data_IF_091980662787
#
_entry.id   IF_091980662787
#
_cell.length_a   1.000
_cell.length_b   1.000
_cell.length_c   1.000
_cell.angle_alpha   90.00
_cell.angle_beta   90.00
_cell.angle_gamma   90.00
#
_symmetry.space_group_name_H-M   'P 1'
#
loop_
_entity.id
_entity.type
_entity.pdbx_description
1 polymer ?
#
# COMPACT_ATOMS: atom_id res chain seq x y z
N UNK A 1 39.03 24.00 12.00
CA UNK A 1 38.01 24.47 10.74
C UNK A 1 36.92 24.04 10.65
N UNK A 2 36.42 25.36 9.99
CA UNK A 2 35.13 24.71 9.79
C UNK A 2 34.82 23.95 8.50
N UNK A 3 33.80 23.05 8.54
CA UNK A 3 33.44 21.84 8.12
C UNK A 3 33.12 22.62 6.60
N UNK A 4 32.98 22.14 5.59
CA UNK A 4 32.88 22.21 3.87
C UNK A 4 31.68 22.17 3.72
N UNK A 5 30.63 23.28 3.27
CA UNK A 5 29.32 22.93 2.62
C UNK A 5 28.73 21.65 2.46
N UNK A 6 27.76 21.35 2.97
CA UNK A 6 26.91 19.86 2.17
C UNK A 6 27.29 19.97 0.52
N UNK A 7 27.96 19.31 -0.44
CA UNK A 7 27.20 19.19 -1.83
C UNK A 7 25.96 19.29 -2.41
N UNK A 8 25.58 19.88 -3.09
CA UNK A 8 24.48 20.34 -3.85
C UNK A 8 24.18 18.67 -4.44
N UNK A 9 22.71 18.17 -4.41
CA UNK A 9 22.02 16.97 -4.68
C UNK A 9 22.04 16.55 -3.60
N UNK A 10 21.89 16.64 -2.35
CA UNK A 10 21.87 16.28 -0.57
C UNK A 10 20.66 16.69 -0.04
N UNK A 11 20.26 15.74 0.58
CA UNK A 11 19.15 16.29 1.83
C UNK A 11 19.77 17.11 2.55
N UNK A 12 20.69 17.64 3.34
CA UNK A 12 22.11 18.27 3.87
C UNK A 12 22.12 19.32 3.25
N UNK A 13 22.25 19.80 1.93
CA UNK A 13 22.29 21.25 1.33
C UNK A 13 20.40 21.70 1.56
N UNK A 14 19.29 20.57 1.51
CA UNK A 14 18.09 21.32 1.57
C UNK A 14 18.06 21.84 3.43
N UNK A 15 19.04 21.11 4.02
CA UNK A 15 18.03 21.73 5.28
C UNK A 15 18.69 23.08 5.65
N UNK A 16 20.39 23.10 4.49
CA UNK A 16 20.89 24.58 5.15
C UNK A 16 20.18 25.48 4.73
N UNK A 17 19.26 25.85 3.43
CA UNK A 17 18.35 26.37 2.88
C UNK A 17 18.35 26.64 1.34
N UNK A 18 19.02 25.40 0.59
CA UNK A 18 19.03 25.62 -0.81
C UNK A 18 17.93 25.51 -1.65
N UNK A 19 17.50 25.35 -2.33
CA UNK A 19 16.32 25.35 -2.98
C UNK A 19 16.59 24.77 -4.89
N UNK A 20 17.78 24.67 -4.95
CA UNK A 20 17.87 24.21 -6.22
C UNK A 20 17.25 23.14 -6.79
N UNK A 21 17.01 22.89 -7.93
CA UNK A 21 16.29 21.80 -8.52
C UNK A 21 17.47 20.11 -8.24
N UNK A 22 18.25 20.03 -7.58
CA UNK A 22 19.28 18.95 -7.50
C UNK A 22 18.87 19.03 -5.88
N UNK A 23 19.04 19.76 -5.33
CA UNK A 23 18.54 19.99 -3.55
C UNK A 23 17.12 19.32 -3.66
N UNK A 24 16.09 19.85 -4.22
CA UNK A 24 15.01 19.64 -4.50
C UNK A 24 14.32 18.04 -4.46
N UNK A 25 15.03 17.85 -5.50
CA UNK A 25 15.10 16.30 -6.16
C UNK A 25 15.29 15.14 -4.87
N UNK A 26 16.57 15.78 -4.49
CA UNK A 26 17.36 14.52 -3.11
C UNK A 26 16.45 14.86 -2.11
N UNK A 27 15.70 15.96 -1.48
CA UNK A 27 14.89 16.12 -0.51
C UNK A 27 13.35 15.16 -0.83
N UNK A 28 13.32 15.29 -1.95
CA UNK A 28 11.73 14.43 -2.15
C UNK A 28 12.25 12.94 -2.33
N UNK A 29 13.48 12.80 -2.74
CA UNK A 29 14.10 11.14 -2.46
C UNK A 29 13.91 10.60 -1.41
N UNK A 30 14.65 11.66 -0.20
CA UNK A 30 14.81 11.30 1.09
C UNK A 30 13.54 11.31 1.39
N UNK A 31 12.67 12.44 1.52
CA UNK A 31 11.22 11.94 2.02
C UNK A 31 10.18 10.86 1.48
N UNK A 32 10.61 10.15 0.24
CA UNK A 32 9.59 9.29 -0.21
C UNK A 32 10.54 7.99 0.56
N UNK A 33 11.88 7.77 0.96
CA UNK A 33 12.55 6.60 1.54
C UNK A 33 11.93 6.48 2.92
N UNK A 34 12.24 7.70 3.40
CA UNK A 34 11.73 7.96 5.13
C UNK A 34 9.90 7.32 5.30
N UNK A 35 9.07 7.59 4.43
CA UNK A 35 7.47 7.08 4.33
C UNK A 35 7.69 5.51 4.00
N UNK A 36 8.60 5.32 3.20
CA UNK A 36 8.37 3.75 2.68
C UNK A 36 8.78 3.08 3.80
N UNK A 37 9.92 3.18 4.55
CA UNK A 37 10.57 3.03 5.60
C UNK A 37 9.62 2.99 6.91
N UNK A 38 8.80 3.54 7.23
CA UNK A 38 7.36 3.73 7.86
C UNK A 38 6.91 2.38 7.44
N UNK A 39 6.35 2.91 6.37
CA UNK A 39 5.05 2.11 6.19
C UNK A 39 5.48 0.32 6.19
N UNK A 40 6.66 0.23 5.61
CA UNK A 40 7.70 -1.10 5.63
C UNK A 40 6.83 -1.57 7.45
N UNK A 41 7.70 -0.30 8.41
CA UNK A 41 7.26 -0.83 10.11
C UNK A 41 6.22 -0.99 10.38
N UNK A 42 5.24 -0.28 9.32
CA UNK A 42 3.91 -0.63 10.27
C UNK A 42 3.17 -1.85 9.90
N UNK A 43 3.75 -2.43 8.29
CA UNK A 43 3.37 -3.40 7.62
C UNK A 43 4.24 -4.17 7.23
N UNK A 44 5.07 -4.62 7.79
CA UNK A 44 6.08 -5.56 7.41
C UNK A 44 6.08 -6.80 6.97
N UNK A 45 6.96 -7.34 5.82
CA UNK A 45 6.80 -7.71 4.41
C UNK A 45 6.26 -9.53 5.31
N UNK A 46 6.47 -9.90 6.56
CA UNK A 46 6.29 -10.99 6.86
C UNK A 46 4.39 -11.20 7.59
N UNK A 47 3.91 -9.86 8.17
CA UNK A 47 2.56 -9.41 8.41
C UNK A 47 1.84 -9.52 7.18
N UNK A 48 2.63 -8.95 5.94
CA UNK A 48 1.89 -8.65 4.73
C UNK A 48 2.09 -10.04 3.71
N UNK A 49 2.55 -10.98 3.58
CA UNK A 49 2.77 -12.30 3.11
C UNK A 49 1.72 -13.59 3.90
N UNK A 50 1.32 -13.01 5.25
CA UNK A 50 0.65 -13.82 6.22
C UNK A 50 -0.92 -13.16 6.27
N UNK A 51 -1.11 -11.90 5.66
CA UNK A 51 -2.38 -11.64 5.05
C UNK A 51 -3.27 -11.86 3.75
N UNK A 52 -1.81 -12.10 3.14
CA UNK A 52 -2.31 -12.41 1.60
C UNK A 52 -2.66 -14.17 1.36
N UNK A 53 -2.38 -14.55 2.56
CA UNK A 53 -2.35 -16.18 2.36
C UNK A 53 -3.93 -16.30 3.08
N UNK A 54 -4.42 -15.66 4.23
CA UNK A 54 -5.38 -15.70 4.81
C UNK A 54 -6.88 -15.18 3.95
N UNK A 55 -6.52 -14.25 3.41
CA UNK A 55 -7.28 -14.19 2.37
C UNK A 55 -7.32 -14.77 0.79
N UNK A 56 -6.69 -15.30 0.51
CA UNK A 56 -6.36 -16.71 -0.49
C UNK A 56 -7.56 -17.67 -0.41
N UNK A 57 -7.17 -17.93 1.28
CA UNK A 57 -7.97 -19.34 1.93
C UNK A 57 -9.46 -18.09 2.40
N UNK A 58 -9.80 -17.40 2.25
CA UNK A 58 -11.43 -16.87 2.04
C UNK A 58 -11.71 -15.64 3.34
N UNK A 59 -10.69 -15.66 4.02
CA UNK A 59 -10.86 -14.54 4.96
C UNK A 59 -11.02 -12.90 4.34
N UNK A 60 -12.16 -12.09 4.90
CA UNK A 60 -12.18 -10.79 4.70
C UNK A 60 -11.09 -9.97 4.70
N UNK A 61 -10.56 -9.34 4.54
CA UNK A 61 -9.74 -8.33 4.16
C UNK A 61 -9.79 -7.80 5.62
N UNK A 62 -10.85 -7.38 6.45
CA UNK A 62 -10.70 -6.92 7.51
C UNK A 62 -10.39 -7.46 8.71
N UNK A 63 -11.09 -9.06 8.55
CA UNK A 63 -10.65 -9.92 9.29
C UNK A 63 -9.59 -10.31 8.99
N UNK A 64 -8.96 -10.62 8.08
CA UNK A 64 -7.38 -11.09 7.83
C UNK A 64 -6.64 -10.03 8.80
N UNK A 65 -6.74 -8.47 8.34
CA UNK A 65 -6.01 -7.44 9.22
C UNK A 65 -5.99 -7.51 10.48
N UNK A 66 -7.20 -7.90 11.00
CA UNK A 66 -7.37 -8.68 12.38
C UNK A 66 -6.65 -9.41 13.11
N UNK A 67 -6.47 -10.68 12.53
CA UNK A 67 -5.68 -11.90 12.39
C UNK A 67 -3.98 -11.73 12.57
N UNK A 68 -3.83 -10.30 11.65
CA UNK A 68 -2.15 -10.23 11.57
C UNK A 68 -1.27 -9.38 12.25
N UNK A 69 -2.56 -8.58 12.84
CA UNK A 69 -2.50 -7.31 13.99
C UNK A 69 -2.30 -6.23 13.18
N UNK A 70 -2.62 -6.11 12.22
CA UNK A 70 -2.57 -4.75 11.13
C UNK A 70 -3.79 -3.97 11.08
N UNK A 71 -3.28 -2.80 11.04
CA UNK A 71 -5.07 -1.54 10.59
C UNK A 71 -5.12 -2.01 9.12
N UNK A 72 -6.75 -1.69 8.77
CA UNK A 72 -7.43 -1.78 7.60
C UNK A 72 -6.69 -0.83 6.56
N UNK A 73 -6.49 0.23 7.73
CA UNK A 73 -5.57 1.59 6.92
C UNK A 73 -4.67 1.78 6.36
N UNK A 74 -3.85 0.67 7.39
CA UNK A 74 -2.56 0.31 6.66
C UNK A 74 -2.17 -0.40 5.29
N UNK A 75 -3.19 -1.25 5.08
CA UNK A 75 -3.33 -2.26 3.88
C UNK A 75 -3.85 -1.35 2.62
N UNK A 76 -4.81 -0.73 3.31
CA UNK A 76 -5.04 0.02 1.86
C UNK A 76 -4.18 1.11 1.42
N UNK A 77 -3.36 1.75 2.50
CA UNK A 77 -2.75 2.93 2.41
C UNK A 77 -1.63 2.12 1.82
N UNK A 78 -1.29 1.06 1.83
CA UNK A 78 -0.07 0.77 1.10
C UNK A 78 -0.72 0.31 -0.81
N UNK A 79 -1.77 -0.25 -1.02
CA UNK A 79 -2.36 -0.11 -2.25
C UNK A 79 -1.82 1.25 -2.81
N UNK A 80 -1.93 2.33 -2.64
CA UNK A 80 -2.19 3.39 -2.81
C UNK A 80 -0.37 3.89 -3.66
N UNK A 81 0.40 3.35 -2.99
CA UNK A 81 1.83 3.95 -3.05
C UNK A 81 2.65 2.58 -3.95
N UNK A 82 1.80 1.46 -3.69
CA UNK A 82 2.99 0.06 -4.25
C UNK A 82 1.76 -0.68 -5.33
N UNK A 83 2.13 -0.86 -6.57
CA UNK A 83 1.30 -1.33 -7.68
C UNK A 83 1.49 -2.50 -7.38
N UNK A 84 2.92 -3.40 -6.69
CA UNK A 84 2.89 -4.35 -7.13
C UNK A 84 2.35 -5.26 -5.76
N UNK A 85 2.64 -4.43 -4.25
CA UNK A 85 0.97 -5.00 -3.56
C UNK A 85 -0.39 -5.20 -3.46
N UNK A 86 -0.36 -4.37 -4.52
CA UNK A 86 -1.92 -3.81 -5.25
C UNK A 86 -2.51 -5.35 -6.00
N UNK A 87 -1.68 -5.53 -6.95
CA UNK A 87 -1.16 -6.84 -7.74
C UNK A 87 -1.58 -8.09 -6.89
N UNK A 88 -0.50 -8.23 -5.60
CA UNK A 88 -1.14 -9.13 -4.95
C UNK A 88 -2.17 -9.71 -4.48
N UNK A 89 -2.10 -8.38 -4.05
CA UNK A 89 -3.67 -8.28 -2.95
C UNK A 89 -4.88 -8.95 -3.90
N UNK A 90 -5.35 -7.85 -4.86
CA UNK A 90 -6.03 -8.51 -5.98
C UNK A 90 -5.93 -10.16 -6.63
N UNK A 91 -4.87 -10.90 -6.02
CA UNK A 91 -5.12 -11.85 -6.98
C UNK A 91 -5.28 -12.80 -5.86
N UNK A 92 -4.96 -12.67 -3.95
CA UNK A 92 -5.51 -13.20 -3.26
C UNK A 92 -6.92 -13.43 -3.10
N UNK A 93 -7.16 -11.98 -3.48
CA UNK A 93 -9.10 -11.76 -3.88
C UNK A 93 -9.72 -12.35 -4.45
N UNK A 94 -8.84 -12.55 -5.75
CA UNK A 94 -9.48 -13.58 -6.70
C UNK A 94 -9.50 -15.08 -6.58
N UNK A 95 -8.86 -15.08 -5.87
CA UNK A 95 -8.12 -17.02 -5.35
C UNK A 95 -8.98 -17.70 -4.12
N UNK A 96 -9.41 -16.34 -3.29
CA UNK A 96 -9.95 -16.76 -1.86
C UNK A 96 -11.40 -16.25 -2.23
N UNK A 97 -12.16 -15.68 -3.24
CA UNK A 97 -13.58 -15.48 -3.31
C UNK A 97 -14.61 -16.38 -3.37
N UNK A 98 -15.35 -16.30 -2.69
CA UNK A 98 -16.24 -17.08 -2.64
C UNK A 98 -17.36 -17.51 -4.22
N UNK A 99 -17.34 -18.66 -4.63
CA UNK A 99 -18.11 -18.73 -5.63
C UNK A 99 -19.69 -18.45 -5.65
N UNK A 100 -20.31 -18.65 -4.70
CA UNK A 100 -21.73 -18.65 -4.57
C UNK A 100 -22.48 -16.91 -4.53
N UNK A 101 -21.04 -15.92 -5.02
CA UNK A 101 -21.60 -14.52 -4.76
C UNK A 101 -21.46 -13.93 -6.08
N UNK A 102 -22.58 -12.94 -6.55
CA UNK A 102 -22.45 -12.41 -8.09
C UNK A 102 -21.40 -11.15 -8.26
N UNK A 103 -20.46 -12.05 -8.71
CA UNK A 103 -19.61 -11.06 -8.96
C UNK A 103 -19.36 -10.22 -10.08
N UNK A 104 -18.49 -9.13 -10.11
CA UNK A 104 -18.79 -8.48 -11.41
C UNK A 104 -19.94 -7.72 -10.98
N UNK A 105 -20.88 -7.54 -9.77
CA UNK A 105 -22.08 -6.60 -9.63
C UNK A 105 -21.91 -5.77 -8.65
N UNK A 106 -23.12 -4.76 -8.75
CA UNK A 106 -23.17 -3.96 -7.88
C UNK A 106 -23.77 -4.77 -6.49
N UNK A 107 -24.16 -5.27 -6.79
CA UNK A 107 -24.30 -6.64 -5.77
C UNK A 107 -23.76 -7.22 -4.70
N UNK A 108 -22.93 -7.99 -5.71
CA UNK A 108 -21.29 -8.45 -4.83
C UNK A 108 -20.80 -7.41 -4.01
N UNK A 109 -20.65 -6.20 -4.41
CA UNK A 109 -19.56 -5.04 -4.01
C UNK A 109 -20.91 -4.93 -2.42
N UNK A 110 -22.00 -4.59 -2.62
CA UNK A 110 -22.75 -4.01 -1.86
C UNK A 110 -23.46 -5.24 -0.09
N UNK A 111 -23.92 -5.65 -1.42
CA UNK A 111 -24.35 -7.29 -0.39
C UNK A 111 -23.39 -8.04 0.39
N UNK A 112 -22.65 -8.42 -0.65
CA UNK A 112 -21.81 -9.60 -0.29
C UNK A 112 -20.70 -8.84 0.44
N UNK A 113 -20.17 -7.79 0.26
CA UNK A 113 -19.17 -7.18 0.25
C UNK A 113 -17.59 -7.67 -0.03
N UNK A 114 -17.66 -8.02 -1.19
CA UNK A 114 -16.77 -8.73 -1.74
C UNK A 114 -15.94 -7.59 -2.76
N UNK A 115 -14.45 -7.30 -2.29
CA UNK A 115 -13.75 -6.36 -3.16
C UNK A 115 -12.60 -7.02 -4.01
N UNK A 116 -13.29 -8.29 -4.37
CA UNK A 116 -11.89 -8.55 -5.77
C UNK A 116 -12.18 -7.55 -6.78
N UNK A 117 -11.42 -7.59 -7.63
CA UNK A 117 -10.90 -6.78 -8.98
C UNK A 117 -12.32 -6.67 -9.55
N UNK A 118 -13.04 -7.46 -9.81
CA UNK A 118 -14.68 -7.24 -10.77
C UNK A 118 -15.61 -6.75 -10.24
N UNK A 119 -15.96 -6.99 -8.56
CA UNK A 119 -16.62 -6.25 -7.76
C UNK A 119 -16.40 -5.07 -7.55
N UNK A 120 -15.27 -4.64 -7.49
CA UNK A 120 -14.63 -3.20 -7.44
C UNK A 120 -15.08 -2.16 -8.69
N UNK A 121 -15.00 -2.85 -9.84
CA UNK A 121 -15.26 -2.40 -10.98
C UNK A 121 -16.41 -2.24 -11.50
N UNK A 122 -17.19 -2.80 -11.08
CA UNK A 122 -18.68 -2.99 -11.02
C UNK A 122 -19.11 -1.92 -10.43
N UNK A 123 -18.23 -1.15 -9.24
CA UNK A 123 -19.37 -0.21 -8.08
C UNK A 123 -18.21 0.99 -8.43
N UNK A 124 -17.22 1.02 -8.94
CA UNK A 124 -16.78 2.25 -9.37
C UNK A 124 -15.86 2.03 -10.97
N UNK A 125 -17.25 2.12 -11.52
CA UNK A 125 -16.92 1.91 -13.08
C UNK A 125 -15.94 2.95 -14.16
N UNK A 126 -15.28 4.38 -13.45
CA UNK A 126 -14.27 4.96 -13.71
C UNK A 126 -13.37 5.42 -13.75
#
# INVERSE_FOLDING_TARGET
>A
MPRPPAAHGTPSRWRVGCRCPCCLSAHNADTASRRRAASDDRFPLRQRRRLLRLIAQGAPVTEAAELVGVTYQAVHARTRTDPAWQGLLDQALMTGRRVDVPHGTESGYRQYRCRCPECRRAHHPG
#
